data_IF_152618030388
#
_entry.id   IF_152618030388
#
_cell.length_a   1.000
_cell.length_b   1.000
_cell.length_c   1.000
_cell.angle_alpha   90.00
_cell.angle_beta   90.00
_cell.angle_gamma   90.00
#
_symmetry.space_group_name_H-M   'P 1'
#
loop_
_entity.id
_entity.type
_entity.pdbx_description
1 polymer ?
#
# COMPACT_ATOMS: atom_id res chain seq x y z
N UNK A 1 -57.06 -30.98 6.72
CA UNK A 1 -58.61 -30.09 5.86
C UNK A 1 -58.30 -28.52 5.79
N UNK A 2 -57.81 -28.07 5.06
CA UNK A 2 -58.91 -27.14 4.01
C UNK A 2 -59.71 -26.25 4.77
N UNK A 3 -60.07 -25.02 4.53
CA UNK A 3 -60.41 -24.39 3.39
C UNK A 3 -60.50 -22.95 3.05
N UNK A 4 -59.37 -22.22 2.36
CA UNK A 4 -59.61 -21.81 1.22
C UNK A 4 -61.22 -20.75 0.68
N UNK A 5 -61.37 -19.96 0.79
CA UNK A 5 -62.38 -19.50 0.02
C UNK A 5 -62.33 -18.38 -0.75
N UNK A 6 -62.56 -18.22 -2.14
CA UNK A 6 -62.95 -17.22 -3.22
C UNK A 6 -64.38 -16.63 -3.29
N UNK A 7 -64.57 -15.54 -4.26
CA UNK A 7 -65.38 -14.92 -5.04
C UNK A 7 -64.61 -14.50 -6.68
N UNK A 8 -64.69 -14.22 -7.29
CA UNK A 8 -65.70 -14.56 -8.38
C UNK A 8 -66.74 -12.82 -8.35
N UNK A 9 -66.74 -12.10 -9.36
CA UNK A 9 -65.74 -12.59 -10.84
C UNK A 9 -66.58 -11.05 -11.09
N UNK A 10 -66.61 -10.63 -12.68
CA UNK A 10 -66.61 -11.41 -14.22
C UNK A 10 -65.79 -9.76 -15.03
N UNK A 11 -65.39 -10.51 -16.04
CA UNK A 11 -64.74 -9.15 -16.98
C UNK A 11 -66.10 -9.18 -17.60
N UNK A 12 -66.55 -7.39 -18.48
CA UNK A 12 -66.83 -6.67 -19.20
C UNK A 12 -66.43 -6.67 -20.46
N UNK A 13 -65.75 -7.15 -21.94
CA UNK A 13 -64.66 -6.79 -22.76
C UNK A 13 -65.91 -5.19 -23.71
N UNK A 14 -64.62 -4.42 -23.66
CA UNK A 14 -64.82 -3.60 -25.06
C UNK A 14 -62.84 -3.29 -25.66
N UNK A 15 -63.45 -3.37 -27.35
CA UNK A 15 -62.59 -3.28 -27.76
C UNK A 15 -63.03 -2.57 -29.00
N UNK A 16 -61.84 -1.76 -29.97
CA UNK A 16 -60.76 -1.40 -29.38
C UNK A 16 -60.60 0.11 -30.81
N UNK A 17 -59.47 0.95 -30.43
CA UNK A 17 -58.97 1.77 -31.37
C UNK A 17 -57.37 2.16 -30.83
N UNK A 18 -56.75 2.34 -32.18
CA UNK A 18 -55.48 3.64 -31.49
C UNK A 18 -54.31 3.26 -31.15
N UNK A 19 -53.01 1.95 -32.02
CA UNK A 19 -52.05 2.20 -31.79
C UNK A 19 -51.28 2.67 -30.89
N UNK A 20 -50.12 2.83 -30.74
CA UNK A 20 -48.92 2.88 -30.39
C UNK A 20 -48.21 1.55 -29.83
N UNK A 21 -47.25 0.92 -30.64
CA UNK A 21 -46.67 -0.28 -30.07
C UNK A 21 -45.18 0.49 -29.31
N UNK A 22 -44.73 -0.05 -28.34
CA UNK A 22 -43.58 -0.28 -27.70
C UNK A 22 -42.62 -1.46 -28.32
N UNK A 23 -42.01 -1.21 -28.55
CA UNK A 23 -40.92 -2.61 -29.59
C UNK A 23 -39.80 -2.36 -27.87
N UNK A 24 -39.68 -3.60 -27.84
CA UNK A 24 -38.58 -4.03 -26.73
C UNK A 24 -37.38 -3.67 -27.98
N UNK A 25 -36.05 -3.18 -27.19
CA UNK A 25 -34.72 -3.59 -28.17
C UNK A 25 -33.97 -3.04 -27.34
N UNK A 26 -33.13 -4.14 -26.75
CA UNK A 26 -31.93 -4.50 -26.64
C UNK A 26 -30.90 -2.80 -26.76
N UNK A 27 -30.41 -2.53 -25.74
CA UNK A 27 -29.72 -1.33 -25.98
C UNK A 27 -28.46 -1.50 -25.09
N UNK A 28 -27.22 -1.95 -25.13
CA UNK A 28 -25.92 -2.42 -24.98
C UNK A 28 -25.71 -0.63 -24.44
N UNK A 29 -25.77 -0.52 -23.00
CA UNK A 29 -25.47 0.55 -22.50
C UNK A 29 -23.89 1.09 -22.96
N UNK A 30 -23.55 2.35 -23.81
CA UNK A 30 -22.11 2.63 -24.06
C UNK A 30 -22.20 3.37 -22.57
N UNK A 31 -21.28 2.81 -22.29
CA UNK A 31 -20.19 3.87 -21.53
C UNK A 31 -19.87 5.31 -21.93
N UNK A 32 -20.35 6.10 -22.25
CA UNK A 32 -20.15 7.35 -22.73
C UNK A 32 -18.76 8.13 -21.74
N UNK A 33 -17.68 7.86 -22.30
CA UNK A 33 -16.53 9.07 -21.49
C UNK A 33 -17.15 10.00 -20.95
N UNK A 34 -17.11 11.03 -19.66
CA UNK A 34 -17.57 12.06 -18.73
C UNK A 34 -16.83 12.77 -19.81
N UNK A 35 -16.94 14.28 -20.26
CA UNK A 35 -16.59 14.69 -21.12
C UNK A 35 -14.99 15.14 -20.32
N UNK A 36 -13.85 15.11 -20.64
CA UNK A 36 -12.84 15.24 -20.28
C UNK A 36 -12.38 16.55 -19.77
N UNK A 37 -12.29 16.48 -18.38
CA UNK A 37 -12.57 17.90 -17.42
C UNK A 37 -11.45 18.33 -17.48
N UNK A 38 -11.03 19.72 -17.70
CA UNK A 38 -10.18 20.83 -17.43
C UNK A 38 -9.44 20.89 -15.98
N UNK A 39 -10.36 20.20 -14.94
CA UNK A 39 -10.25 20.12 -13.65
C UNK A 39 -9.01 18.85 -13.41
N UNK A 40 -8.98 18.21 -13.98
CA UNK A 40 -7.51 17.14 -13.75
C UNK A 40 -6.57 17.23 -14.79
N UNK A 41 -6.34 17.73 -15.66
CA UNK A 41 -5.38 18.37 -16.53
C UNK A 41 -3.95 18.41 -16.12
N UNK A 42 -3.71 19.45 -15.01
CA UNK A 42 -3.30 20.27 -14.16
C UNK A 42 -2.62 19.72 -13.24
N UNK A 43 -1.30 19.30 -13.51
CA UNK A 43 -0.54 18.98 -12.16
C UNK A 43 0.50 20.12 -11.74
N UNK A 44 0.30 19.89 -10.36
CA UNK A 44 1.38 20.94 -9.08
C UNK A 44 3.10 20.19 -9.50
N UNK A 45 3.41 21.42 -9.89
CA UNK A 45 4.84 20.92 -10.39
C UNK A 45 5.71 21.18 -9.47
N UNK A 46 6.45 20.22 -8.94
CA UNK A 46 7.14 20.57 -7.50
C UNK A 46 8.68 20.55 -7.90
N UNK A 47 9.68 21.32 -7.41
CA UNK A 47 10.87 21.43 -7.96
C UNK A 47 11.48 21.07 -9.57
N UNK A 48 10.58 21.05 -10.28
CA UNK A 48 10.86 20.70 -11.87
C UNK A 48 10.93 19.40 -11.95
N UNK A 49 9.89 18.86 -10.70
CA UNK A 49 10.98 16.75 -10.81
C UNK A 49 9.75 16.27 -10.44
N UNK A 50 8.74 16.82 -9.91
CA UNK A 50 7.75 15.79 -8.83
C UNK A 50 6.19 16.59 -10.00
N UNK A 51 5.37 15.63 -10.16
CA UNK A 51 4.30 15.78 -10.44
C UNK A 51 3.08 15.15 -9.53
N UNK A 52 2.25 15.98 -9.06
CA UNK A 52 1.38 15.72 -8.52
C UNK A 52 0.15 16.43 -8.51
N UNK A 53 -0.85 15.44 -8.51
CA UNK A 53 -2.24 15.95 -8.85
C UNK A 53 -3.12 15.55 -7.27
N UNK A 54 -3.43 16.59 -6.82
CA UNK A 54 -4.19 16.69 -5.72
C UNK A 54 -5.91 16.97 -6.25
N UNK A 55 -6.55 15.74 -5.67
CA UNK A 55 -8.08 15.70 -6.14
C UNK A 55 -8.86 16.41 -5.52
N UNK A 56 -9.90 16.79 -6.11
CA UNK A 56 -11.08 17.49 -4.97
C UNK A 56 -11.58 16.52 -3.78
N UNK A 57 -11.79 17.22 -2.40
CA UNK A 57 -12.19 16.35 -1.42
C UNK A 57 -13.19 15.50 -0.86
N UNK A 58 -14.01 15.39 -2.17
CA UNK A 58 -15.01 14.52 -2.26
C UNK A 58 -14.39 13.12 -2.98
N UNK A 59 -13.19 12.94 -3.78
CA UNK A 59 -12.52 11.84 -4.11
C UNK A 59 -11.33 11.90 -2.97
N UNK A 60 -11.63 10.96 -1.69
CA UNK A 60 -11.37 10.49 -0.33
C UNK A 60 -11.80 9.71 0.14
N UNK A 61 -10.54 8.64 0.82
CA UNK A 61 -11.37 7.70 1.59
C UNK A 61 -12.55 7.93 1.90
N UNK A 62 -12.61 8.67 3.00
CA UNK A 62 -13.65 9.21 3.98
C UNK A 62 -15.08 9.88 3.40
N UNK A 63 -15.10 10.01 2.06
CA UNK A 63 -15.99 11.22 0.97
C UNK A 63 -16.33 10.28 -0.18
N UNK A 64 -15.45 9.49 -1.04
CA UNK A 64 -15.81 9.37 -2.33
C UNK A 64 -16.69 8.21 -2.17
N UNK A 65 -17.52 7.85 -3.67
CA UNK A 65 -19.42 7.47 -3.39
C UNK A 65 -20.13 7.60 -1.98
N UNK A 66 -19.60 8.94 -2.04
CA UNK A 66 -20.53 10.05 -1.34
C UNK A 66 -21.03 9.48 0.31
N UNK A 67 -20.12 9.16 0.76
CA UNK A 67 -19.72 8.25 2.28
C UNK A 67 -19.47 9.24 2.88
N UNK A 68 -20.20 9.68 4.43
CA UNK A 68 -20.81 10.39 5.44
C UNK A 68 -19.85 10.41 6.61
N UNK A 69 -19.35 9.21 6.97
CA UNK A 69 -19.11 8.65 7.83
C UNK A 69 -17.58 8.71 7.32
N UNK A 70 -16.25 9.24 8.65
CA UNK A 70 -14.84 8.57 7.74
C UNK A 70 -14.31 7.10 7.74
N UNK A 71 -13.47 7.16 7.29
CA UNK A 71 -13.06 6.24 7.17
C UNK A 71 -11.18 5.59 7.62
N UNK A 72 -11.27 4.66 8.20
CA UNK A 72 -10.27 3.73 8.86
C UNK A 72 -9.37 2.55 7.57
N UNK A 73 -9.77 2.78 6.54
CA UNK A 73 -9.30 1.54 5.99
C UNK A 73 -8.06 1.85 5.03
N UNK A 74 -7.53 3.01 5.20
CA UNK A 74 -6.03 2.98 4.45
C UNK A 74 -4.93 2.38 3.79
N UNK A 75 -5.12 1.12 5.31
CA UNK A 75 -4.07 -0.19 5.45
C UNK A 75 -4.38 -1.14 3.93
N UNK A 76 -5.85 -1.53 4.00
CA UNK A 76 -6.69 -2.42 3.41
C UNK A 76 -6.62 -1.49 1.71
N UNK A 77 -6.79 -0.55 1.79
CA UNK A 77 -6.57 0.30 0.72
C UNK A 77 -5.14 0.78 -0.08
N UNK A 78 -4.07 0.51 0.24
CA UNK A 78 -3.00 0.77 -0.09
C UNK A 78 -2.36 -0.58 -0.25
N UNK A 79 -2.83 -1.89 0.04
CA UNK A 79 -3.09 -3.08 -0.05
C UNK A 79 -3.76 -3.54 -1.52
N UNK A 80 -4.76 -3.22 -1.62
CA UNK A 80 -5.66 -3.26 -2.68
C UNK A 80 -4.90 -2.55 -4.05
N UNK A 81 -4.42 -1.65 -4.08
CA UNK A 81 -3.89 -0.92 -4.97
C UNK A 81 -2.90 -1.68 -5.39
N UNK A 82 -2.14 -1.91 -4.35
CA UNK A 82 -0.44 -2.69 -5.25
C UNK A 82 -0.83 -3.93 -5.55
N UNK A 83 -2.17 -4.74 -5.21
CA UNK A 83 -2.34 -5.97 -5.85
C UNK A 83 -3.16 -6.04 -7.19
N UNK A 84 -4.36 -4.67 -7.31
CA UNK A 84 -4.68 -4.24 -8.57
C UNK A 84 -3.49 -4.14 -9.82
N UNK A 85 -2.41 -2.93 -9.26
CA UNK A 85 -1.67 -2.61 -9.99
C UNK A 85 -0.67 -3.48 -10.76
N UNK A 86 -0.63 -4.40 -9.91
CA UNK A 86 0.24 -5.69 -10.43
C UNK A 86 -0.53 -6.44 -11.26
N UNK A 87 -1.76 -7.08 -10.86
CA UNK A 87 -2.90 -7.59 -11.72
C UNK A 87 -3.26 -7.19 -12.74
N UNK A 88 -3.37 -5.98 -13.22
CA UNK A 88 -3.50 -5.42 -14.48
C UNK A 88 -2.34 -5.42 -15.37
N UNK A 89 -1.34 -5.46 -14.77
CA UNK A 89 -0.20 -4.92 -15.41
C UNK A 89 -0.21 -4.08 -16.05
N UNK A 90 -0.37 -2.62 -15.38
CA UNK A 90 -0.22 -1.13 -14.95
C UNK A 90 1.14 -0.72 -15.41
N UNK A 91 1.63 0.46 -15.95
CA UNK A 91 2.88 0.89 -15.88
C UNK A 91 2.67 2.03 -15.68
N UNK A 92 3.83 3.18 -14.89
CA UNK A 92 3.71 4.32 -14.65
C UNK A 92 4.08 5.49 -15.39
N UNK A 93 3.73 6.26 -15.82
CA UNK A 93 4.49 7.22 -17.04
C UNK A 93 5.69 7.66 -16.77
N UNK A 94 6.69 6.95 -18.16
CA UNK A 94 8.23 7.78 -17.85
C UNK A 94 7.99 9.61 -17.80
N UNK A 95 9.00 9.31 -16.55
CA UNK A 95 9.42 10.66 -15.53
C UNK A 95 10.61 11.04 -16.48
N UNK A 96 10.77 12.64 -16.37
CA UNK A 96 11.89 13.24 -17.08
C UNK A 96 13.03 12.82 -16.60
N UNK A 97 14.41 12.86 -16.76
CA UNK A 97 15.54 13.09 -16.18
C UNK A 97 16.36 14.64 -16.23
N UNK A 98 15.70 15.20 -16.93
CA UNK A 98 15.92 16.69 -17.38
C UNK A 98 15.12 17.69 -17.43
N UNK A 99 15.74 18.88 -16.78
CA UNK A 99 14.58 19.79 -16.80
C UNK A 99 14.21 20.62 -17.95
N UNK A 100 14.36 19.93 -19.60
CA UNK A 100 14.09 20.94 -20.82
C UNK A 100 13.08 20.03 -21.03
N UNK A 101 11.91 20.17 -21.78
CA UNK A 101 11.16 20.03 -22.73
C UNK A 101 9.65 19.58 -22.30
N UNK A 102 8.94 19.97 -20.82
CA UNK A 102 8.29 19.80 -20.72
C UNK A 102 7.08 21.52 -20.51
N UNK A 103 6.56 21.11 -21.06
CA UNK A 103 5.95 22.37 -21.37
C UNK A 103 4.58 22.32 -20.27
N UNK A 104 4.70 22.60 -18.83
CA UNK A 104 4.48 22.72 -17.52
C UNK A 104 2.69 22.62 -17.73
N UNK A 105 2.14 23.10 -18.70
CA UNK A 105 0.35 22.76 -19.40
C UNK A 105 -0.32 22.17 -19.35
N UNK A 106 0.00 20.98 -19.60
CA UNK A 106 -0.74 19.87 -20.37
C UNK A 106 -0.30 18.46 -19.65
N UNK A 107 -0.09 18.02 -18.76
CA UNK A 107 0.37 17.13 -17.80
C UNK A 107 -1.04 16.70 -16.96
N UNK A 108 -1.75 16.08 -17.74
CA UNK A 108 -2.98 14.98 -17.40
C UNK A 108 -2.47 14.07 -16.76
N UNK A 109 -3.36 13.71 -15.17
CA UNK A 109 -3.08 12.63 -14.44
C UNK A 109 -2.96 11.68 -15.36
N UNK A 110 -2.52 10.41 -14.94
CA UNK A 110 -2.84 9.36 -15.85
C UNK A 110 -3.69 8.64 -15.42
N UNK A 111 -4.96 8.29 -16.56
CA UNK A 111 -6.64 8.14 -15.84
C UNK A 111 -6.39 6.52 -15.17
N UNK A 112 -5.54 5.31 -15.84
CA UNK A 112 -5.22 4.19 -14.63
C UNK A 112 -4.77 4.85 -13.38
N UNK A 113 -4.07 5.18 -12.86
CA UNK A 113 -3.77 5.33 -12.07
C UNK A 113 -4.96 6.13 -11.11
N UNK A 114 -5.40 7.05 -11.44
CA UNK A 114 -6.89 7.61 -11.16
C UNK A 114 -7.89 6.83 -11.12
N UNK A 115 -8.22 5.68 -11.75
CA UNK A 115 -9.29 4.72 -11.80
C UNK A 115 -8.56 3.55 -10.49
N UNK A 116 -7.11 3.08 -10.58
CA UNK A 116 -6.60 2.75 -9.57
C UNK A 116 -6.64 2.81 -8.02
N UNK A 117 -6.93 3.97 -7.85
CA UNK A 117 -6.98 4.75 -6.47
C UNK A 117 -8.56 4.98 -6.23
N UNK A 118 -9.25 5.21 -7.27
CA UNK A 118 -10.90 5.53 -7.24
C UNK A 118 -11.98 3.75 -6.70
N UNK A 119 -10.95 2.81 -7.54
CA UNK A 119 -11.88 1.41 -7.49
C UNK A 119 -11.27 1.22 -6.01
N UNK A 120 -9.60 1.24 -5.80
CA UNK A 120 -8.85 0.48 -4.65
C UNK A 120 -9.73 1.12 -3.19
N UNK A 121 -10.42 2.78 -3.52
CA UNK A 121 -11.21 2.77 -2.38
C UNK A 121 -12.57 2.40 -1.60
N UNK A 122 -12.83 2.44 -2.73
CA UNK A 122 -14.09 1.93 -2.92
C UNK A 122 -14.10 0.46 -2.73
N UNK A 123 -13.14 -0.68 -2.93
CA UNK A 123 -13.35 -2.18 -2.81
C UNK A 123 -12.50 -1.96 -1.57
N UNK A 124 -11.45 -1.24 -1.41
CA UNK A 124 -10.89 -1.33 0.26
C UNK A 124 -11.73 -0.92 1.66
N UNK A 125 -12.39 -0.13 1.31
CA UNK A 125 -14.06 0.22 2.24
C UNK A 125 -14.78 -1.02 2.06
N UNK A 126 -14.90 -1.73 1.54
CA UNK A 126 -16.19 -2.23 1.32
C UNK A 126 -15.39 -3.90 2.02
N UNK A 127 -14.36 -4.22 1.69
CA UNK A 127 -13.73 -4.89 2.71
C UNK A 127 -13.19 -4.62 4.36
N UNK A 128 -12.77 -3.36 4.27
CA UNK A 128 -13.08 -3.25 5.56
C UNK A 128 -14.01 -3.04 6.70
N UNK A 129 -14.99 -2.45 5.75
CA UNK A 129 -16.78 -2.46 6.90
C UNK A 129 -17.03 -4.39 6.85
N UNK A 130 -17.14 -5.32 5.95
CA UNK A 130 -17.00 -6.33 6.23
C UNK A 130 -15.92 -7.03 7.24
N UNK A 131 -14.76 -7.21 7.57
CA UNK A 131 -13.89 -7.78 8.29
C UNK A 131 -14.38 -6.83 9.67
N UNK A 132 -14.61 -5.29 9.92
CA UNK A 132 -15.25 -5.24 10.74
C UNK A 132 -16.54 -5.41 11.37
N UNK A 133 -17.28 -6.21 10.55
CA UNK A 133 -19.01 -6.62 11.23
C UNK A 133 -18.47 -7.69 11.72
N UNK A 134 -16.87 -8.69 11.02
CA UNK A 134 -16.58 -10.12 11.74
C UNK A 134 -15.82 -9.76 13.03
N UNK A 135 -14.73 -8.63 12.98
CA UNK A 135 -14.50 -8.04 14.53
C UNK A 135 -15.54 -7.64 15.79
N UNK A 136 -16.36 -7.40 15.29
CA UNK A 136 -17.31 -7.03 16.40
C UNK A 136 -18.69 -8.51 16.94
N UNK A 137 -18.86 -8.95 15.73
CA UNK A 137 -19.22 -10.11 15.97
C UNK A 137 -18.65 -11.32 17.16
N UNK A 138 -17.36 -11.45 16.52
CA UNK A 138 -16.04 -11.97 17.54
C UNK A 138 -16.37 -11.40 19.13
N UNK A 139 -16.07 -10.04 19.24
CA UNK A 139 -16.02 -9.41 20.22
C UNK A 139 -17.40 -9.16 21.20
N UNK A 140 -18.33 -9.74 20.98
CA UNK A 140 -19.43 -10.11 21.49
C UNK A 140 -19.10 -10.53 23.21
N UNK A 141 -17.89 -11.03 23.56
CA UNK A 141 -17.92 -11.56 24.29
C UNK A 141 -16.53 -10.93 24.89
N UNK A 142 -15.98 -9.67 24.45
CA UNK A 142 -14.74 -9.13 25.09
C UNK A 142 -14.78 -7.39 25.13
N UNK A 143 -14.24 -7.15 26.33
CA UNK A 143 -14.77 -5.79 26.91
C UNK A 143 -13.79 -4.68 26.13
N UNK A 144 -12.85 -5.17 25.04
CA UNK A 144 -11.73 -3.96 24.73
C UNK A 144 -12.47 -3.40 23.50
N UNK A 145 -12.14 -2.20 23.34
CA UNK A 145 -12.35 -1.29 22.56
C UNK A 145 -11.68 -1.72 21.07
N UNK A 146 -13.09 -1.95 20.32
CA UNK A 146 -12.21 -2.35 18.46
C UNK A 146 -11.02 -1.35 18.46
N UNK A 147 -10.32 -1.90 18.03
CA UNK A 147 -9.43 -0.50 16.83
C UNK A 147 -9.90 -0.80 15.20
N UNK A 148 -10.45 0.34 15.14
CA UNK A 148 -11.05 0.38 13.79
C UNK A 148 -9.53 0.78 12.87
N UNK A 149 -8.92 0.78 13.23
CA UNK A 149 -7.11 0.38 11.89
C UNK A 149 -7.41 -0.75 11.68
N UNK A 150 -6.52 -1.34 10.71
CA UNK A 150 -5.72 -2.38 10.22
C UNK A 150 -4.16 -2.31 10.59
N UNK A 151 -3.87 -3.41 10.95
CA UNK A 151 -2.09 -3.63 10.90
C UNK A 151 -2.17 -4.23 8.77
N UNK A 152 -0.77 -3.92 8.58
CA UNK A 152 -0.18 -4.97 7.77
C UNK A 152 -1.07 -6.32 7.64
N UNK A 153 0.02 -6.82 8.19
CA UNK A 153 -0.81 -8.96 8.32
C UNK A 153 -2.21 -8.56 8.33
N UNK A 154 -2.91 -7.38 8.70
CA UNK A 154 -4.25 -8.03 9.25
C UNK A 154 -5.14 -7.65 7.76
N UNK A 155 -4.65 -6.34 7.24
CA UNK A 155 -4.85 -6.30 6.14
C UNK A 155 -4.26 -7.16 4.64
N UNK A 156 -3.93 -7.86 4.88
CA UNK A 156 -2.91 -9.39 3.83
C UNK A 156 -3.99 -10.20 4.00
N UNK A 157 -4.84 -10.55 5.54
CA UNK A 157 -5.59 -11.64 5.53
C UNK A 157 -6.98 -11.29 4.86
N UNK A 158 -7.26 -10.09 5.29
CA UNK A 158 -8.59 -8.89 5.04
C UNK A 158 -8.67 -9.45 3.42
N UNK A 159 -7.57 -9.21 2.46
CA UNK A 159 -7.83 -9.19 0.98
C UNK A 159 -7.38 -10.80 0.86
N UNK A 160 -7.07 -11.97 1.08
CA UNK A 160 -7.13 -13.19 1.22
C UNK A 160 -5.52 -13.49 0.87
N UNK A 161 -4.93 -13.01 2.26
CA UNK A 161 -3.21 -13.84 1.61
C UNK A 161 -2.63 -13.75 0.67
N UNK A 162 -3.05 -13.36 -0.52
CA UNK A 162 -2.97 -13.07 -1.84
C UNK A 162 -1.26 -11.85 -2.08
N UNK A 163 -0.74 -11.44 -1.08
CA UNK A 163 0.02 -10.37 -0.73
C UNK A 163 1.39 -10.91 0.43
N UNK A 164 2.41 -10.96 0.12
CA UNK A 164 3.58 -11.33 1.20
C UNK A 164 4.10 -9.77 1.30
N UNK A 165 4.83 -9.80 2.22
CA UNK A 165 5.58 -8.91 2.63
C UNK A 165 7.13 -9.17 3.27
N UNK A 166 7.85 -9.00 2.27
CA UNK A 166 9.13 -9.27 2.18
C UNK A 166 9.90 -8.75 3.32
N UNK A 167 10.19 -7.20 3.84
CA UNK A 167 10.56 -6.85 4.91
C UNK A 167 9.95 -5.71 5.67
N UNK A 168 9.65 -5.60 6.58
CA UNK A 168 9.65 -4.76 7.71
C UNK A 168 10.37 -3.71 8.46
N UNK A 169 9.94 -2.05 8.44
CA UNK A 169 10.94 -1.64 9.12
C UNK A 169 9.59 -0.68 9.98
N UNK A 170 9.81 -0.36 11.62
CA UNK A 170 9.18 0.77 12.27
C UNK A 170 10.92 1.37 12.23
N UNK A 171 10.51 3.01 12.09
CA UNK A 171 12.16 3.90 12.13
C UNK A 171 11.48 4.65 12.78
N UNK A 172 12.68 4.83 13.86
CA UNK A 172 12.86 6.53 14.56
C UNK A 172 13.57 7.40 13.92
N UNK A 173 13.30 8.58 14.02
CA UNK A 173 13.84 9.49 13.86
C UNK A 173 13.54 10.52 12.70
N UNK A 174 15.08 11.40 12.15
CA UNK A 174 13.85 12.43 11.04
C UNK A 174 13.70 11.95 9.66
N UNK A 175 12.29 11.82 9.67
CA UNK A 175 11.44 10.75 8.92
C UNK A 175 12.45 11.62 7.08
N UNK A 176 12.03 12.57 6.90
CA UNK A 176 12.95 13.17 5.74
C UNK A 176 14.45 12.69 5.44
N UNK A 177 14.92 12.81 6.14
CA UNK A 177 16.49 12.03 5.88
C UNK A 177 16.61 10.31 6.05
N UNK A 178 15.45 10.23 6.65
CA UNK A 178 15.56 8.50 6.83
C UNK A 178 15.07 7.58 5.96
N UNK A 179 13.89 7.99 5.47
CA UNK A 179 12.90 7.35 4.52
C UNK A 179 13.68 7.25 2.86
N UNK A 180 14.14 8.70 2.53
CA UNK A 180 15.04 8.02 1.06
C UNK A 180 16.08 6.91 1.22
N UNK A 181 16.75 6.63 2.51
CA UNK A 181 17.93 6.23 2.40
C UNK A 181 17.23 4.76 2.97
N UNK A 182 16.03 4.26 3.44
CA UNK A 182 15.54 3.03 3.81
C UNK A 182 14.75 3.05 2.19
N UNK A 183 13.88 3.45 1.57
CA UNK A 183 13.47 3.02 -0.14
C UNK A 183 14.47 3.11 -0.74
N UNK A 184 16.16 4.00 -1.03
CA UNK A 184 16.78 3.16 -1.71
C UNK A 184 17.70 1.99 -1.34
N UNK A 185 17.88 1.67 -0.37
CA UNK A 185 18.54 0.43 0.12
C UNK A 185 17.80 -0.38 -0.02
N UNK A 186 16.34 -0.47 -0.12
CA UNK A 186 15.38 -1.69 -0.58
C UNK A 186 15.78 -1.57 -1.92
N UNK A 187 15.54 -0.40 -2.97
CA UNK A 187 15.80 -0.94 -4.25
C UNK A 187 16.65 -1.01 -5.06
N UNK A 188 18.04 -0.93 -4.35
CA UNK A 188 19.42 -1.62 -4.50
C UNK A 188 19.32 -3.20 -4.29
N UNK A 189 18.49 -3.28 -3.66
CA UNK A 189 18.84 -4.61 -2.63
C UNK A 189 18.89 -5.70 -3.90
N UNK A 190 19.73 -6.54 -4.05
CA UNK A 190 20.16 -7.59 -4.91
C UNK A 190 18.72 -8.87 -5.22
N UNK A 191 18.49 -9.24 -3.70
CA UNK A 191 17.67 -9.99 -3.71
C UNK A 191 16.62 -9.73 -4.15
N UNK A 192 15.77 -8.79 -4.68
CA UNK A 192 14.89 -8.33 -4.98
C UNK A 192 14.76 -7.14 -6.20
N UNK A 193 16.16 -7.54 -7.01
CA UNK A 193 16.38 -7.09 -8.28
C UNK A 193 16.01 -7.33 -9.41
N UNK A 194 15.34 -8.42 -8.96
CA UNK A 194 14.97 -9.24 -10.53
C UNK A 194 13.08 -8.87 -10.52
N UNK A 195 12.42 -8.09 -9.39
CA UNK A 195 11.80 -7.59 -9.33
C UNK A 195 11.42 -6.56 -10.17
N UNK A 196 10.44 -6.06 -11.35
CA UNK A 196 10.14 -5.00 -12.34
C UNK A 196 9.50 -4.25 -11.54
N UNK A 197 8.88 -4.16 -10.61
CA UNK A 197 7.68 -3.40 -10.14
C UNK A 197 8.15 -3.55 -7.95
N UNK A 198 8.73 -2.69 -7.45
CA UNK A 198 8.94 -2.87 -6.33
C UNK A 198 7.86 -1.63 -5.51
N UNK A 199 7.27 -2.82 -4.22
CA UNK A 199 5.80 -1.82 -3.73
C UNK A 199 6.30 -1.34 -2.11
N UNK A 200 5.81 -0.69 -2.18
CA UNK A 200 6.01 0.01 -0.36
C UNK A 200 4.82 0.45 0.40
N UNK A 201 4.46 -0.23 1.46
CA UNK A 201 3.52 0.29 2.07
C UNK A 201 3.85 1.21 3.06
N UNK A 202 3.69 2.27 3.15
CA UNK A 202 4.46 3.32 3.94
C UNK A 202 3.38 4.13 5.38
N UNK A 203 3.51 3.94 6.46
CA UNK A 203 2.65 4.70 7.72
C UNK A 203 3.67 5.54 8.19
N UNK A 204 2.63 6.81 8.03
CA UNK A 204 2.93 7.85 9.29
C UNK A 204 1.96 8.33 10.09
N UNK A 205 2.09 8.94 11.24
CA UNK A 205 0.83 9.33 11.50
C UNK A 205 -0.42 8.25 11.55
N UNK A 206 -0.93 7.05 12.08
CA UNK A 206 -1.78 6.37 11.64
C UNK A 206 -2.11 6.05 10.18
N UNK A 207 -1.55 6.80 8.98
CA UNK A 207 -2.14 7.22 7.44
C UNK A 207 -1.14 6.10 6.58
N UNK A 208 -1.76 5.05 5.96
CA UNK A 208 -1.16 4.47 5.31
C UNK A 208 -1.34 4.96 3.37
N UNK A 209 -0.03 4.77 3.36
CA UNK A 209 -0.05 5.16 1.57
C UNK A 209 0.70 4.24 1.09
N UNK A 210 0.71 3.59 -0.41
CA UNK A 210 1.15 3.28 -1.19
C UNK A 210 2.41 3.65 -1.84
N UNK A 211 3.51 3.64 -2.05
CA UNK A 211 4.44 4.20 -2.93
C UNK A 211 5.08 2.92 -4.03
N UNK A 212 5.09 3.19 -5.43
CA UNK A 212 4.96 2.47 -6.56
C UNK A 212 6.67 3.02 -6.76
N UNK A 213 7.53 1.71 -7.30
CA UNK A 213 8.85 2.23 -7.98
C UNK A 213 8.73 1.25 -9.34
N UNK A 214 8.69 1.78 -10.49
CA UNK A 214 9.32 0.87 -11.40
C UNK A 214 10.66 0.77 -12.05
N UNK A 215 11.44 0.02 -11.82
CA UNK A 215 12.65 -0.35 -12.50
C UNK A 215 13.10 0.15 -13.35
N UNK A 216 12.64 -0.44 -14.65
CA UNK A 216 12.83 0.01 -16.17
C UNK A 216 12.74 1.52 -16.67
N UNK A 217 12.08 2.12 -16.45
CA UNK A 217 11.42 3.61 -16.35
C UNK A 217 11.93 4.58 -15.34
N UNK A 218 12.82 3.87 -14.41
CA UNK A 218 13.22 4.34 -13.04
C UNK A 218 12.17 5.07 -12.36
N UNK A 219 11.06 5.26 -12.67
CA UNK A 219 9.98 6.11 -12.32
C UNK A 219 9.72 5.76 -10.86
N UNK A 220 8.75 6.06 -9.89
CA UNK A 220 8.71 6.31 -8.56
C UNK A 220 6.95 7.25 -8.17
N UNK A 221 6.29 6.88 -7.87
CA UNK A 221 4.60 7.61 -7.58
C UNK A 221 4.62 6.74 -6.08
N UNK A 222 3.55 7.72 -5.75
CA UNK A 222 2.59 7.50 -3.87
C UNK A 222 1.35 7.83 -4.34
N UNK A 223 0.54 6.57 -4.28
CA UNK A 223 -0.89 6.98 -4.06
C UNK A 223 -1.29 7.31 -2.56
N UNK A 224 -2.18 8.03 -2.22
CA UNK A 224 -2.26 8.68 -0.83
C UNK A 224 -3.77 8.71 -1.30
N UNK A 225 -4.78 7.98 -0.10
CA UNK A 225 -6.24 7.64 -0.46
C UNK A 225 -7.06 8.89 0.57
N UNK A 226 -6.22 9.39 1.60
CA UNK A 226 -6.36 10.50 2.73
C UNK A 226 -6.93 11.81 2.11
N UNK A 227 -7.49 12.43 2.91
CA UNK A 227 -8.22 14.13 2.56
C UNK A 227 -6.93 15.29 3.32
N UNK A 228 -6.70 15.87 2.37
CA UNK A 228 -5.59 16.81 2.64
C UNK A 228 -6.32 18.13 3.19
N UNK A 229 -4.92 18.95 3.70
CA UNK A 229 -5.05 20.52 4.37
C UNK A 229 -6.81 20.79 5.06
N UNK A 230 -6.45 19.71 6.16
CA UNK A 230 -8.63 19.67 7.03
C UNK A 230 -9.59 19.77 6.11
N UNK A 231 -8.99 18.41 4.88
CA UNK A 231 -9.97 17.81 4.50
C UNK A 231 -10.55 18.88 3.29
N UNK A 232 -10.28 19.79 3.25
CA UNK A 232 -10.33 21.21 1.76
C UNK A 232 -10.11 20.26 0.51
N UNK A 233 -8.86 19.58 0.51
CA UNK A 233 -8.47 18.62 -0.91
C UNK A 233 -8.92 16.96 -0.36
N UNK A 234 -8.84 16.69 -1.33
CA UNK A 234 -8.83 15.13 -1.59
C UNK A 234 -7.82 14.26 -1.13
N UNK A 235 -7.91 12.86 -2.08
CA UNK A 235 -6.28 12.35 -2.15
C UNK A 235 -5.64 12.81 -3.25
N UNK A 236 -4.13 12.05 -3.02
CA UNK A 236 -3.20 12.65 -3.68
C UNK A 236 -2.66 11.46 -4.80
N UNK A 237 -2.05 11.98 -5.63
CA UNK A 237 -1.22 11.13 -7.24
C UNK A 237 -0.04 11.78 -7.13
N UNK A 238 1.12 11.44 -7.01
CA UNK A 238 2.55 12.30 -6.94
C UNK A 238 3.35 10.89 -7.44
N UNK A 239 4.12 11.96 -8.96
CA UNK A 239 5.12 10.94 -9.69
C UNK A 239 6.41 11.34 -9.71
N UNK A 240 7.39 11.08 -9.48
CA UNK A 240 8.76 11.61 -10.05
C UNK A 240 9.56 10.36 -10.61
N UNK A 241 10.90 10.61 -10.99
CA UNK A 241 11.51 9.91 -11.18
C UNK A 241 12.69 9.27 -10.12
N UNK A 242 13.39 7.98 -10.20
CA UNK A 242 14.25 7.55 -8.52
C UNK A 242 15.62 8.35 -8.44
N UNK A 243 15.62 9.04 -9.49
CA UNK A 243 17.01 9.55 -8.57
C UNK A 243 16.85 11.23 -8.14
N UNK A 244 15.25 11.60 -8.21
CA UNK A 244 15.07 12.41 -7.53
C UNK A 244 14.48 12.02 -6.08
N UNK A 245 14.96 11.04 -5.60
CA UNK A 245 14.26 10.67 -4.58
C UNK A 245 14.11 11.08 -2.93
N UNK A 246 15.42 11.72 -2.95
CA UNK A 246 15.52 13.13 -1.69
C UNK A 246 14.58 14.11 -1.48
N UNK A 247 14.42 14.60 -2.70
CA UNK A 247 13.28 15.37 -3.06
C UNK A 247 11.86 15.16 -2.90
N UNK A 248 11.67 13.83 -3.35
CA UNK A 248 10.24 12.98 -3.40
C UNK A 248 9.87 12.52 -1.92
N UNK A 249 10.81 12.18 -1.37
CA UNK A 249 10.33 11.82 0.40
C UNK A 249 10.66 13.55 0.63
N UNK A 250 10.76 14.42 0.29
CA UNK A 250 10.84 16.18 1.41
C UNK A 250 9.19 15.66 1.11
N UNK A 251 8.96 16.06 -0.18
CA UNK A 251 7.85 16.67 -0.71
C UNK A 251 6.09 15.63 -0.19
N UNK A 252 6.63 14.05 -0.05
CA UNK A 252 6.27 13.40 0.90
C UNK A 252 5.55 14.01 2.22
N UNK A 253 6.73 14.07 2.92
CA UNK A 253 6.98 14.73 4.64
C UNK A 253 6.50 16.20 4.27
N UNK A 254 6.40 17.13 2.97
CA UNK A 254 6.25 18.38 3.19
C UNK A 254 4.21 18.37 3.45
N UNK A 255 3.73 17.67 2.28
CA UNK A 255 2.87 18.08 1.69
C UNK A 255 1.46 16.58 2.23
N UNK A 256 1.88 15.77 2.40
CA UNK A 256 1.45 14.48 2.80
C UNK A 256 1.05 14.31 4.17
N UNK A 257 2.08 14.94 5.04
CA UNK A 257 2.64 14.81 6.03
C UNK A 257 3.22 15.48 7.17
N UNK A 258 2.82 16.67 7.15
CA UNK A 258 3.19 18.32 7.26
C UNK A 258 3.33 18.25 8.92
N UNK A 259 2.65 17.29 9.69
CA UNK A 259 2.36 17.40 10.81
C UNK A 259 4.19 16.67 11.59
N UNK A 260 4.48 16.09 10.73
CA UNK A 260 5.90 15.31 10.63
C UNK A 260 7.10 16.58 11.37
N UNK A 261 6.56 18.17 10.50
CA UNK A 261 7.16 18.67 10.62
C UNK A 261 7.04 19.83 12.00
N UNK A 262 6.80 19.28 12.66
CA UNK A 262 5.73 19.79 14.42
C UNK A 262 6.61 18.85 15.38
N UNK A 263 7.24 17.86 15.07
CA UNK A 263 7.39 17.04 16.13
C UNK A 263 8.68 17.22 16.32
N UNK A 264 9.42 16.52 17.41
CA UNK A 264 10.34 16.53 17.69
C UNK A 264 11.14 15.23 17.23
N UNK A 265 12.37 15.14 16.78
CA UNK A 265 12.68 13.97 16.14
C UNK A 265 12.79 12.36 16.78
N UNK A 266 13.19 12.56 17.98
CA UNK A 266 12.57 11.32 18.91
C UNK A 266 10.88 10.81 18.85
N UNK A 267 9.72 11.78 18.62
CA UNK A 267 8.66 11.51 18.47
C UNK A 267 8.50 11.09 16.84
N UNK A 268 9.25 11.25 16.18
CA UNK A 268 9.41 10.99 14.57
C UNK A 268 9.47 9.47 14.52
N UNK A 269 7.83 8.87 14.33
CA UNK A 269 8.10 7.58 13.64
C UNK A 269 7.72 7.46 12.60
N UNK A 270 8.52 6.62 11.56
CA UNK A 270 7.29 5.87 10.25
C UNK A 270 7.79 4.17 10.57
N UNK A 271 7.04 3.68 9.90
CA UNK A 271 6.74 2.19 9.37
C UNK A 271 6.62 2.01 8.04
N UNK A 272 7.36 1.74 7.46
CA UNK A 272 7.67 1.11 5.77
C UNK A 272 7.59 -0.70 5.88
N UNK A 273 6.74 -1.42 4.65
CA UNK A 273 6.82 -2.35 4.41
C UNK A 273 7.19 -2.68 2.66
N UNK A 274 8.28 -3.61 2.40
CA UNK A 274 8.14 -3.84 1.07
C UNK A 274 7.69 -5.28 1.11
N UNK A 275 6.78 -4.88 -0.12
CA UNK A 275 5.59 -5.85 -0.14
C UNK A 275 5.52 -6.36 -2.15
N UNK A 276 5.31 -7.84 -1.86
CA UNK A 276 4.96 -8.29 -3.05
C UNK A 276 3.65 -9.01 -3.65
N UNK A 277 2.51 -8.79 -4.56
CA UNK A 277 1.72 -9.72 -5.18
C UNK A 277 2.09 -11.13 -5.45
N UNK A 278 1.48 -12.08 -4.46
CA UNK A 278 1.96 -14.01 -4.99
C UNK A 278 0.84 -14.57 -5.43
N UNK A 279 0.21 -13.75 -6.49
CA UNK A 279 -1.13 -14.38 -7.24
C UNK A 279 -2.63 -15.32 -6.37
N UNK A 280 -3.35 -15.72 -6.70
CA UNK A 280 -4.84 -16.16 -6.00
C UNK A 280 -4.17 -17.66 -5.48
N UNK A 281 -4.93 -17.90 -4.26
CA UNK A 281 -4.49 -18.95 -3.65
C UNK A 281 -5.24 -20.50 -4.56
N UNK A 282 -4.56 -21.34 -5.58
CA UNK A 282 -4.45 -22.08 -5.92
C UNK A 282 -3.56 -21.80 -6.84
N UNK A 283 -2.30 -22.85 -6.40
CA UNK A 283 -1.18 -23.61 -6.72
C UNK A 283 -0.16 -24.94 -5.96
N UNK A 284 -0.84 -25.74 -6.29
CA UNK A 284 0.39 -26.34 -5.36
C UNK A 284 1.71 -26.96 -5.62
N UNK A 285 1.83 -25.42 -6.42
CA UNK A 285 3.61 -25.91 -6.76
C UNK A 285 3.93 -24.63 -5.66
N UNK A 286 4.79 -25.30 -4.82
CA UNK A 286 5.94 -24.69 -4.36
C UNK A 286 6.59 -23.61 -3.19
N UNK A 287 6.53 -23.05 -2.41
CA UNK A 287 6.56 -22.45 -1.69
C UNK A 287 8.17 -21.79 -2.04
N UNK A 288 8.54 -22.32 -2.71
CA UNK A 288 9.96 -21.82 -3.61
C UNK A 288 10.00 -20.11 -4.00
N UNK A 289 9.20 -19.64 -4.35
CA UNK A 289 9.26 -17.92 -4.54
C UNK A 289 8.71 -16.99 -3.30
N UNK A 290 8.32 -17.17 -2.58
CA UNK A 290 8.66 -16.20 -1.21
C UNK A 290 9.61 -15.76 -1.09
N UNK A 291 10.27 -14.77 -1.47
CA UNK A 291 11.63 -13.96 -1.00
C UNK A 291 11.55 -13.50 0.39
N UNK A 292 12.00 -14.35 1.38
CA UNK A 292 12.12 -13.84 3.09
C UNK A 292 13.74 -13.11 2.68
N UNK A 293 13.81 -11.76 2.02
CA UNK A 293 14.99 -11.23 2.53
C UNK A 293 15.06 -9.40 3.44
N UNK A 294 16.00 -9.17 3.51
CA UNK A 294 15.64 -7.94 4.62
C UNK A 294 16.67 -7.13 3.54
N UNK A 295 15.66 -6.39 3.13
CA UNK A 295 15.78 -5.26 1.67
C UNK A 295 16.12 -3.92 2.51
N UNK A 296 15.72 -3.63 3.88
CA UNK A 296 16.12 -2.49 4.68
C UNK A 296 17.20 -2.55 5.33
N UNK A 297 17.86 -1.49 5.53
CA UNK A 297 18.78 -1.05 6.50
C UNK A 297 18.48 -2.01 8.07
N UNK A 298 19.73 -2.54 8.82
CA UNK A 298 19.43 -2.70 10.03
C UNK A 298 19.77 -1.87 11.12
N UNK A 299 19.90 -0.81 11.87
CA UNK A 299 20.84 -1.00 13.17
C UNK A 299 21.96 -1.21 13.19
N UNK A 300 23.10 -0.29 13.00
CA UNK A 300 23.89 -1.04 13.27
C UNK A 300 23.94 -1.23 14.81
N UNK A 301 24.12 -2.61 15.25
CA UNK A 301 24.69 -2.76 16.57
C UNK A 301 26.08 -2.52 16.95
N UNK A 302 25.82 -1.27 17.95
CA UNK A 302 26.74 -0.86 18.47
C UNK A 302 27.33 -2.32 19.50
N UNK A 303 28.82 -3.47 19.07
CA UNK A 303 28.81 -4.04 19.81
C UNK A 303 29.81 -3.02 20.82
N UNK A 304 28.25 -3.06 22.08
CA UNK A 304 28.98 -3.09 23.47
C UNK A 304 29.45 -4.07 23.71
N UNK A 305 30.49 -4.93 23.68
CA UNK A 305 31.49 -6.04 23.47
C UNK A 305 33.06 -5.96 23.88
N UNK A 306 34.20 -6.08 23.90
CA UNK A 306 35.29 -6.43 23.50
C UNK A 306 35.23 -7.64 23.09
N UNK A 307 35.31 -8.00 21.31
CA UNK A 307 36.01 -9.20 21.27
C UNK A 307 36.74 -9.38 21.39
N UNK A 308 37.73 -10.14 22.42
CA UNK A 308 38.91 -10.61 22.77
C UNK A 308 38.87 -11.32 21.24
N UNK A 309 40.43 -11.06 20.94
CA UNK A 309 40.87 -11.97 19.93
C UNK A 309 41.09 -12.94 19.96
N UNK A 310 40.26 -14.43 18.82
CA UNK A 310 40.28 -15.76 19.13
C UNK A 310 42.13 -16.07 19.64
N UNK A 311 42.64 -16.50 20.31
CA UNK A 311 43.45 -17.44 20.80
C UNK A 311 43.83 -18.36 19.43
N UNK A 312 44.72 -18.18 18.32
CA UNK A 312 45.51 -19.02 17.42
C UNK A 312 45.27 -20.30 18.06
N UNK A 313 44.69 -21.68 17.73
CA UNK A 313 45.02 -23.00 17.81
C UNK A 313 45.74 -23.61 16.57
N UNK A 314 47.16 -23.68 17.45
CA UNK A 314 47.93 -24.05 16.08
C UNK A 314 48.59 -25.11 16.91
N UNK A 315 48.53 -26.52 16.60
CA UNK A 315 48.81 -27.59 16.70
C UNK A 315 50.36 -27.92 16.95
N UNK A 316 50.83 -28.80 17.54
CA UNK A 316 52.47 -29.71 17.99
C UNK A 316 53.56 -28.69 17.78
N UNK A 317 54.46 -29.59 18.48
CA UNK A 317 55.10 -31.01 19.06
C UNK A 317 56.01 -30.35 19.94
N UNK A 318 56.26 -31.79 20.75
CA UNK A 318 57.33 -31.46 21.55
C UNK A 318 57.43 -30.63 22.72
N UNK A 319 58.23 -31.34 24.08
CA UNK A 319 58.84 -32.11 24.30
C UNK A 319 58.96 -32.26 25.73
N UNK A 320 58.97 -34.00 26.52
CA UNK A 320 59.80 -34.43 27.35
C UNK A 320 58.86 -33.91 28.68
N UNK A 321 58.40 -35.07 29.57
CA UNK A 321 58.12 -35.72 30.89
C UNK A 321 59.68 -35.83 31.49
N UNK A 322 60.18 -35.88 32.62
CA UNK A 322 59.55 -36.76 33.55
C UNK A 322 59.05 -36.28 34.78
N UNK A 323 58.57 -37.34 35.85
CA UNK A 323 58.26 -37.60 37.36
C UNK A 323 56.75 -37.66 37.60
N UNK A 324 56.28 -38.73 37.79
CA UNK A 324 56.27 -39.50 38.85
C UNK A 324 55.75 -39.37 40.35
N UNK A 325 54.51 -39.92 41.31
CA UNK A 325 54.26 -40.55 41.22
C UNK A 325 52.93 -40.79 41.52
N UNK A 326 52.05 -42.06 41.58
CA UNK A 326 50.56 -42.76 41.55
C UNK A 326 50.40 -42.24 43.33
N UNK A 327 49.15 -42.86 43.48
CA UNK A 327 48.71 -43.73 44.39
C UNK A 327 47.43 -42.66 45.39
N UNK A 328 46.43 -43.10 45.37
CA UNK A 328 45.50 -43.48 46.41
C UNK A 328 44.54 -42.73 47.26
N UNK A 329 43.41 -43.35 47.43
CA UNK A 329 42.72 -43.72 48.36
C UNK A 329 41.15 -42.19 48.89
N UNK A 330 40.41 -42.25 48.55
CA UNK A 330 39.62 -41.93 49.47
C UNK A 330 39.19 -42.43 50.66
N UNK A 331 38.73 -41.92 52.02
CA UNK A 331 38.26 -42.37 53.11
C UNK A 331 38.02 -43.84 53.11
#
# INVERSE_FOLDING_TARGET
MSMCLRRTGRMKRVEPHGSARSSESDSAQSFTNPPTNKHWSVAQVYDNWIYAWTLPQHISQSRFGGRRKPSSACTIIALAMARVYHRSGMRLPQMPLSREGIKNSELIIPVSLLALLTNSIVDGNAVHAREMAKRQNAMTNAFLPALDTFTIPQGIEALGGVIHEIDYRSVRGVTWKLLPQHIQHAVDSEFIAHLPVVFFVLIIVERAVLIVHERENGSIAILDSHSHVQGKKGAVIAISHIANLRQFCSFICQNLFSEVYKMAPEQMLFEISCIQYCGPEKSNEVETNTVKAHVFPRPLRLCSGEEKPPIPSTCMDSERIPGAMDEKLSN
#
